data_IF_016695591015
#
_entry.id   IF_016695591015
#
_cell.length_a   1.000
_cell.length_b   1.000
_cell.length_c   1.000
_cell.angle_alpha   90.00
_cell.angle_beta   90.00
_cell.angle_gamma   90.00
#
_symmetry.space_group_name_H-M   'P 1'
#
loop_
_entity.id
_entity.type
_entity.pdbx_description
1 polymer ?
#
# COMPACT_ATOMS: atom_id res chain seq x y z
N UNK A 1 24.05 -20.67 5.96
CA UNK A 1 23.20 -19.89 5.37
C UNK A 1 22.04 -21.12 5.47
N UNK A 2 20.81 -20.28 6.36
CA UNK A 2 20.10 -20.61 6.81
C UNK A 2 18.80 -20.06 5.45
N UNK A 3 17.57 -20.90 5.36
CA UNK A 3 16.45 -21.05 4.52
C UNK A 3 16.26 -19.36 4.80
N UNK A 4 16.14 -18.78 6.18
CA UNK A 4 15.26 -17.51 6.61
C UNK A 4 16.55 -16.35 5.47
N UNK A 5 17.53 -16.93 5.05
CA UNK A 5 18.73 -15.40 4.29
C UNK A 5 17.88 -15.49 3.24
N UNK A 6 17.32 -16.63 2.61
CA UNK A 6 17.07 -16.26 1.28
C UNK A 6 15.59 -16.17 1.28
N UNK A 7 14.37 -15.50 2.35
CA UNK A 7 13.72 -15.09 1.90
C UNK A 7 13.44 -13.81 1.79
N UNK A 8 12.86 -13.06 0.87
CA UNK A 8 12.68 -11.40 0.73
C UNK A 8 12.49 -10.62 1.37
N UNK A 9 13.68 -9.86 1.88
CA UNK A 9 13.91 -8.66 2.96
C UNK A 9 13.04 -7.62 2.35
N UNK A 10 13.76 -7.07 1.02
CA UNK A 10 13.23 -5.54 0.54
C UNK A 10 13.32 -6.02 -1.20
N UNK A 11 12.26 -5.70 -1.09
CA UNK A 11 11.91 -5.84 -3.30
C UNK A 11 11.25 -4.29 -3.44
N UNK A 12 11.14 -3.88 -5.00
CA UNK A 12 10.80 -2.45 -5.32
C UNK A 12 10.60 -3.17 -6.58
N UNK A 13 9.36 -2.76 -7.21
CA UNK A 13 8.74 -3.20 -8.59
C UNK A 13 8.44 -1.57 -8.70
N UNK A 14 8.19 -1.39 -10.13
CA UNK A 14 7.80 0.54 -10.47
C UNK A 14 6.86 -0.34 -11.85
N UNK A 15 5.73 0.16 -12.03
CA UNK A 15 5.09 0.18 -13.27
C UNK A 15 4.11 1.17 -13.56
N UNK A 16 3.34 1.35 -14.98
CA UNK A 16 2.81 2.40 -15.43
C UNK A 16 1.62 2.85 -14.49
N UNK A 17 0.44 3.49 -14.55
CA UNK A 17 -0.21 3.77 -14.03
C UNK A 17 -1.70 3.17 -14.98
N UNK A 18 -1.76 1.79 -15.00
CA UNK A 18 -2.62 1.45 -15.92
C UNK A 18 -3.61 -0.09 -14.70
N UNK A 19 -4.30 0.23 -14.92
CA UNK A 19 -5.67 -0.51 -13.86
C UNK A 19 -4.93 -2.21 -13.32
N UNK A 20 -4.58 -2.64 -14.81
CA UNK A 20 -4.59 -4.20 -14.91
C UNK A 20 -3.03 -4.25 -13.92
N UNK A 21 -2.60 -3.43 -13.84
CA UNK A 21 -1.17 -3.52 -12.84
C UNK A 21 -1.32 -3.84 -11.38
N UNK A 22 -2.48 -3.61 -11.36
CA UNK A 22 -2.96 -4.44 -9.69
C UNK A 22 -2.43 -5.64 -9.12
N UNK A 23 -2.84 -6.58 -10.35
CA UNK A 23 -2.25 -7.80 -10.46
C UNK A 23 -0.68 -8.28 -10.23
N UNK A 24 0.15 -7.27 -10.62
CA UNK A 24 1.25 -7.83 -9.96
C UNK A 24 1.57 -7.20 -8.49
N UNK A 25 0.83 -6.26 -7.98
CA UNK A 25 0.77 -6.04 -6.66
C UNK A 25 0.42 -6.78 -5.61
N UNK A 26 -1.02 -7.85 -6.28
CA UNK A 26 -1.47 -8.73 -5.34
C UNK A 26 -0.54 -10.03 -5.63
N UNK A 27 0.02 -10.14 -6.79
CA UNK A 27 0.86 -11.43 -6.89
C UNK A 27 2.23 -11.33 -6.07
N UNK A 28 2.56 -10.15 -6.06
CA UNK A 28 3.44 -9.63 -4.95
C UNK A 28 3.09 -9.95 -3.43
N UNK A 29 2.10 -9.65 -3.31
CA UNK A 29 1.53 -9.45 -1.47
C UNK A 29 1.38 -11.59 -1.24
N UNK A 30 0.83 -11.69 -2.48
CA UNK A 30 0.61 -13.33 -2.08
C UNK A 30 2.00 -13.69 -2.20
N UNK A 31 3.05 -13.86 -3.17
CA UNK A 31 4.47 -14.31 -2.39
C UNK A 31 5.52 -13.88 -0.84
N UNK A 32 4.85 -12.29 -0.56
CA UNK A 32 5.47 -11.96 0.73
C UNK A 32 4.72 -12.64 1.55
N UNK A 33 3.22 -12.94 2.07
CA UNK A 33 2.51 -12.94 2.98
C UNK A 33 3.02 -15.04 2.84
N UNK A 34 2.77 -15.26 2.06
CA UNK A 34 3.43 -16.96 2.20
C UNK A 34 4.40 -17.22 2.47
N UNK A 35 6.10 -15.92 2.56
CA UNK A 35 7.09 -16.66 2.68
C UNK A 35 7.44 -16.15 4.07
N UNK A 36 6.37 -14.88 4.59
CA UNK A 36 6.55 -14.82 6.02
C UNK A 36 5.28 -15.57 6.99
N UNK A 37 4.60 -16.46 6.40
CA UNK A 37 4.03 -17.33 6.70
C UNK A 37 2.57 -16.91 7.69
N UNK A 38 2.17 -15.49 7.15
CA UNK A 38 1.76 -14.61 7.36
C UNK A 38 0.20 -15.19 7.72
N UNK A 39 -0.74 -14.81 8.74
CA UNK A 39 -2.09 -15.22 8.73
C UNK A 39 -3.23 -15.05 7.75
N UNK A 40 -4.05 -15.43 7.77
CA UNK A 40 -4.93 -15.21 7.12
C UNK A 40 -5.97 -14.09 6.91
N UNK A 41 -6.29 -13.35 8.45
CA UNK A 41 -6.62 -12.73 8.53
C UNK A 41 -5.76 -11.15 8.61
N UNK A 42 -4.36 -11.68 8.87
CA UNK A 42 -3.68 -10.49 8.21
C UNK A 42 -3.37 -9.99 6.84
N UNK A 43 -2.91 -11.02 5.95
CA UNK A 43 -3.10 -11.00 4.77
C UNK A 43 -4.04 -10.71 3.72
N UNK A 44 -5.50 -10.47 4.24
CA UNK A 44 -6.92 -9.87 4.11
C UNK A 44 -5.97 -8.68 4.55
N UNK A 45 -6.12 -7.92 5.44
CA UNK A 45 -6.02 -6.30 5.65
C UNK A 45 -4.58 -5.92 5.06
N UNK A 46 -3.35 -7.00 4.61
CA UNK A 46 -2.49 -6.75 4.11
C UNK A 46 -2.93 -6.22 2.48
N UNK A 47 -3.65 -6.93 1.91
CA UNK A 47 -3.99 -7.25 0.59
C UNK A 47 -5.07 -6.13 0.40
N UNK A 48 -5.69 -5.72 0.91
CA UNK A 48 -7.04 -4.46 0.78
C UNK A 48 -5.91 -3.22 0.96
N UNK A 49 -4.76 -2.63 2.21
CA UNK A 49 -4.65 -1.79 2.26
C UNK A 49 -3.56 -1.32 1.41
N UNK A 50 -2.81 -1.91 0.99
CA UNK A 50 -1.56 -1.87 0.08
C UNK A 50 -2.11 -1.79 -1.14
N UNK A 51 -3.85 -2.55 -1.52
CA UNK A 51 -3.98 -2.61 -3.38
C UNK A 51 -5.28 -1.23 -3.29
N UNK A 52 -5.38 -0.26 -1.88
CA UNK A 52 -6.27 0.81 -1.59
C UNK A 52 -4.81 1.97 -2.22
N UNK A 53 -3.88 1.68 -1.56
CA UNK A 53 -2.53 2.71 -1.51
C UNK A 53 -2.17 2.73 -3.33
N UNK A 54 -2.09 1.73 -3.75
CA UNK A 54 -2.00 1.59 -5.54
C UNK A 54 -2.47 2.25 -6.18
N UNK A 55 -4.28 1.43 -5.88
CA UNK A 55 -5.22 2.25 -6.62
C UNK A 55 -5.26 4.07 -6.94
N UNK A 56 -5.29 4.33 -5.37
CA UNK A 56 -4.77 5.26 -5.24
C UNK A 56 -4.09 6.56 -6.24
N UNK A 57 -2.66 5.57 -6.16
CA UNK A 57 -1.60 6.17 -6.99
C UNK A 57 -1.83 6.33 -8.05
N UNK A 58 -2.07 4.87 -8.82
CA UNK A 58 -2.68 4.84 -9.98
C UNK A 58 -4.14 6.08 -10.63
N UNK A 59 -4.98 6.12 -9.89
CA UNK A 59 -6.19 6.96 -10.30
C UNK A 59 -6.18 8.11 -9.53
N UNK A 60 -5.88 8.69 -8.48
CA UNK A 60 -5.88 10.23 -8.16
C UNK A 60 -4.54 10.84 -8.18
N UNK A 61 -3.37 9.91 -8.09
CA UNK A 61 -2.02 10.56 -8.02
C UNK A 61 -1.83 10.75 -9.28
N UNK A 62 -1.64 9.57 -10.15
CA UNK A 62 -1.24 9.95 -11.75
C UNK A 62 -2.53 9.98 -12.63
N UNK A 63 -3.49 10.03 -12.23
CA UNK A 63 -4.48 9.80 -13.14
C UNK A 63 -4.84 8.72 -14.12
N UNK A 64 -4.25 8.16 -13.75
CA UNK A 64 -4.35 7.17 -15.00
C UNK A 64 -3.47 7.31 -16.25
N UNK A 65 -1.69 8.48 -16.07
CA UNK A 65 -1.27 8.63 -17.16
C UNK A 65 -0.51 7.08 -17.25
N UNK A 66 -0.27 6.36 -18.51
CA UNK A 66 0.32 5.30 -18.53
C UNK A 66 2.11 6.01 -18.60
N UNK A 67 1.98 7.57 -18.83
CA UNK A 67 3.75 7.98 -18.98
C UNK A 67 4.11 7.72 -17.44
N UNK A 68 3.68 7.85 -16.45
CA UNK A 68 3.71 8.06 -15.53
C UNK A 68 4.33 6.61 -14.17
N UNK A 69 4.70 6.37 -13.14
CA UNK A 69 5.07 5.29 -12.65
C UNK A 69 4.17 5.32 -11.37
N UNK A 70 3.94 4.61 -11.09
CA UNK A 70 3.78 4.02 -9.58
C UNK A 70 4.84 3.19 -9.11
N UNK A 71 5.57 3.61 -8.00
CA UNK A 71 6.72 2.35 -7.33
C UNK A 71 5.52 2.43 -6.37
N UNK A 72 5.88 0.82 -5.83
CA UNK A 72 5.95 0.54 -4.72
C UNK A 72 7.20 -0.43 -3.93
N UNK A 73 7.44 -0.30 -2.50
CA UNK A 73 8.59 -0.91 -2.09
C UNK A 73 8.67 -1.87 -0.86
N UNK A 74 9.19 -2.38 -0.63
CA UNK A 74 8.50 -3.94 0.50
C UNK A 74 10.02 -3.52 1.19
N UNK A 75 9.43 -3.87 2.76
CA UNK A 75 10.71 -4.08 3.79
C UNK A 75 10.39 -4.72 4.59
N UNK A 76 10.68 -5.87 5.19
CA UNK A 76 10.87 -6.53 6.45
C UNK A 76 11.72 -6.94 7.01
N UNK A 77 11.25 -6.69 8.48
CA UNK A 77 12.03 -7.20 9.69
C UNK A 77 11.18 -7.94 10.35
N UNK A 78 12.21 -8.30 11.21
CA UNK A 78 11.77 -9.27 12.72
C UNK A 78 10.05 -9.76 13.00
N UNK A 79 9.60 -7.98 13.23
CA UNK A 79 8.62 -7.77 13.89
C UNK A 79 7.69 -7.16 12.84
N UNK A 80 8.34 -6.68 11.50
CA UNK A 80 7.09 -5.93 10.65
C UNK A 80 7.07 -5.94 9.08
N UNK A 81 5.95 -5.90 8.35
CA UNK A 81 5.84 -5.92 7.09
C UNK A 81 5.85 -4.16 6.95
N UNK A 82 6.89 -4.12 6.01
CA UNK A 82 6.52 -2.34 5.79
C UNK A 82 6.19 -2.01 3.67
N UNK A 83 5.29 -1.25 3.75
CA UNK A 83 5.36 -1.35 2.42
C UNK A 83 4.88 0.42 2.30
N UNK A 84 5.73 1.00 0.84
CA UNK A 84 6.05 2.17 0.42
C UNK A 84 5.25 2.05 -1.02
N UNK A 85 4.62 3.01 -1.01
CA UNK A 85 3.57 3.24 -2.61
C UNK A 85 4.11 4.76 -2.67
N UNK A 86 4.36 5.01 -4.11
CA UNK A 86 4.52 6.54 -4.29
C UNK A 86 3.78 6.49 -5.83
N UNK A 87 3.72 8.14 -6.06
CA UNK A 87 3.11 8.45 -7.15
C UNK A 87 4.34 9.75 -8.14
N UNK A 88 3.82 9.94 -9.28
CA UNK A 88 4.67 11.11 -9.78
C UNK A 88 3.27 12.28 -9.84
N UNK A 89 2.40 12.55 -9.11
CA UNK A 89 1.50 13.75 -9.57
C UNK A 89 1.41 14.42 -8.73
N UNK A 90 0.14 15.40 -8.20
CA UNK A 90 0.44 16.49 -7.98
C UNK A 90 0.05 16.35 -6.54
N UNK A 91 0.11 15.63 -5.65
CA UNK A 91 -0.34 15.07 -4.00
C UNK A 91 -1.18 15.33 -4.08
N UNK A 92 -1.94 15.57 -2.51
CA UNK A 92 -3.13 15.95 -2.33
C UNK A 92 -2.82 16.37 -0.28
N UNK A 93 -3.80 16.98 -0.16
CA UNK A 93 -3.77 16.91 1.53
C UNK A 93 -4.45 16.55 2.41
N UNK A 94 -3.51 15.46 2.56
CA UNK A 94 -4.36 14.32 3.43
C UNK A 94 -4.64 14.30 4.83
N UNK A 95 -4.02 15.60 5.67
CA UNK A 95 -4.21 15.97 6.81
C UNK A 95 -6.06 16.80 6.73
N UNK A 96 -6.20 17.26 5.39
CA UNK A 96 -7.42 18.32 5.33
C UNK A 96 -8.52 17.09 5.01
N UNK A 97 -8.93 15.85 4.85
CA UNK A 97 -9.21 14.69 4.27
C UNK A 97 -10.71 14.94 5.43
N UNK A 98 -11.75 15.09 5.00
CA UNK A 98 -13.37 14.89 5.50
C UNK A 98 -13.34 13.22 6.05
N UNK A 99 -14.48 13.20 6.79
CA UNK A 99 -14.55 12.26 7.73
C UNK A 99 -15.18 11.67 7.20
N UNK A 100 -14.69 10.28 6.33
CA UNK A 100 -15.09 9.10 5.76
C UNK A 100 -16.33 8.39 6.02
N UNK A 101 -16.46 8.47 7.20
CA UNK A 101 -17.51 7.98 7.94
C UNK A 101 -18.84 8.85 8.18
N UNK A 102 -18.94 9.79 7.32
CA UNK A 102 -20.30 10.90 7.09
C UNK A 102 -20.19 10.39 5.38
N UNK A 103 -21.89 9.69 5.12
CA UNK A 103 -22.11 9.33 3.90
C UNK A 103 -21.96 10.45 3.36
N UNK A 104 -21.92 11.79 3.34
CA UNK A 104 -21.68 12.38 2.11
C UNK A 104 -19.82 12.49 1.78
N UNK A 105 -19.21 11.75 2.30
CA UNK A 105 -17.50 11.49 2.07
C UNK A 105 -16.94 10.33 1.74
N UNK A 106 -18.18 9.50 1.56
CA UNK A 106 -17.72 8.32 1.46
C UNK A 106 -17.40 8.01 -0.43
N UNK A 107 -17.77 8.71 -1.06
CA UNK A 107 -18.22 8.50 -2.33
C UNK A 107 -16.83 9.77 -2.59
N UNK A 108 -16.03 10.00 -2.40
CA UNK A 108 -15.04 11.39 -2.22
C UNK A 108 -13.81 10.90 -2.81
N UNK A 109 -12.80 10.54 -3.78
CA UNK A 109 -11.82 10.19 -3.98
C UNK A 109 -10.61 10.31 -2.93
N UNK A 110 -9.94 9.28 -2.33
CA UNK A 110 -8.91 9.35 -1.72
C UNK A 110 -9.38 8.70 -0.07
N UNK A 111 -10.76 9.52 0.07
CA UNK A 111 -11.10 9.26 1.55
C UNK A 111 -11.13 8.00 1.98
N UNK A 112 -12.26 7.49 1.23
CA UNK A 112 -12.31 6.29 1.55
C UNK A 112 -11.42 5.12 1.28
N UNK A 113 -10.24 5.47 0.40
CA UNK A 113 -9.34 4.72 0.51
C UNK A 113 -8.07 4.88 1.94
N UNK A 114 -7.96 5.92 2.41
CA UNK A 114 -6.97 6.25 3.37
C UNK A 114 -7.71 5.52 4.21
N UNK A 115 -9.03 6.28 4.51
CA UNK A 115 -9.76 5.05 5.41
C UNK A 115 -9.90 3.88 6.31
N UNK A 116 -9.73 2.91 4.86
CA UNK A 116 -9.64 1.95 4.55
C UNK A 116 -7.98 1.58 5.16
N UNK A 117 -7.05 2.20 4.77
CA UNK A 117 -5.73 2.23 5.11
C UNK A 117 -5.44 2.17 6.57
N UNK A 118 -6.06 3.32 6.90
CA UNK A 118 -5.96 3.86 8.28
C UNK A 118 -6.31 2.59 9.05
N UNK A 119 -7.26 2.32 9.23
CA UNK A 119 -7.97 1.58 9.34
C UNK A 119 -7.28 -0.07 9.58
N UNK A 120 -7.19 -0.85 8.65
CA UNK A 120 -6.55 -1.99 8.21
C UNK A 120 -4.97 -2.48 8.56
N UNK A 121 -4.09 -0.99 8.77
CA UNK A 121 -2.77 -0.82 8.61
C UNK A 121 -2.58 -0.62 10.54
N UNK A 122 -1.50 -0.89 10.29
CA UNK A 122 -0.92 -0.49 12.45
C UNK A 122 -0.60 0.58 12.17
N UNK A 123 0.06 1.48 11.48
CA UNK A 123 0.14 2.38 10.86
C UNK A 123 0.63 3.20 9.32
N UNK A 124 0.27 4.36 9.44
CA UNK A 124 0.24 4.83 7.75
C UNK A 124 0.82 6.15 8.05
N UNK A 125 1.44 6.36 7.06
CA UNK A 125 2.47 7.62 7.60
C UNK A 125 2.28 8.42 5.71
N UNK A 126 2.03 9.36 5.51
CA UNK A 126 1.75 10.17 4.34
C UNK A 126 3.07 11.28 4.26
N UNK A 127 3.65 11.13 3.58
CA UNK A 127 5.10 12.15 2.62
C UNK A 127 5.13 12.85 1.55
N UNK A 128 5.71 13.42 1.14
CA UNK A 128 5.90 14.39 0.13
C UNK A 128 5.30 14.70 -0.28
N UNK A 129 3.97 15.41 0.58
CA UNK A 129 2.98 16.23 -0.18
C UNK A 129 1.85 15.24 -0.94
N UNK A 130 1.96 14.23 0.04
CA UNK A 130 0.82 12.62 -0.33
C UNK A 130 0.93 12.02 -1.57
N UNK A 131 2.18 12.42 -1.92
CA UNK A 131 2.32 11.27 -2.98
C UNK A 131 3.39 9.98 -2.43
N UNK A 132 3.75 9.97 -1.27
CA UNK A 132 4.20 8.33 -0.83
C UNK A 132 2.98 8.48 0.55
N UNK A 133 3.31 7.22 0.62
CA UNK A 133 2.54 6.40 1.36
C UNK A 133 3.18 5.29 2.29
N UNK A 134 3.44 5.10 3.57
CA UNK A 134 4.26 4.20 4.36
C UNK A 134 3.26 3.34 4.97
N UNK A 135 2.57 2.19 4.84
CA UNK A 135 1.89 1.19 5.82
C UNK A 135 2.76 0.23 6.49
N UNK A 136 2.59 0.11 7.32
CA UNK A 136 3.23 -0.61 8.07
C UNK A 136 2.08 -1.77 9.14
N UNK A 137 2.27 -3.06 8.82
CA UNK A 137 1.84 -4.06 9.82
C UNK A 137 2.39 -4.77 10.66
N UNK A 138 2.32 -5.60 12.08
CA UNK A 138 3.00 -6.23 12.64
C UNK A 138 2.58 -7.67 12.36
N UNK A 139 3.61 -8.69 12.53
CA UNK A 139 3.40 -9.62 11.88
C UNK A 139 4.00 -11.01 12.92
N UNK A 140 4.30 -9.97 14.26
CA UNK A 140 5.16 -10.64 15.33
C UNK A 140 4.35 -11.40 16.29
N UNK A 141 4.03 -12.07 16.92
CA UNK A 141 3.86 -12.19 18.28
C UNK A 141 2.14 -12.27 18.43
N UNK A 142 1.68 -12.73 18.03
CA UNK A 142 0.34 -12.83 18.55
C UNK A 142 0.64 -12.26 19.49
#
# INVERSE_FOLDING_TARGET
MTHAEEMIREQKISFPSVADNIGLVEKLINEICSAYHVPEDHYGNILVAVTEAVNNAIQHGNRLDPGKKVNLSFVADDTRLSFEVSDQGDGFNFAGLPDPTNPENLEKPNGRGVFLMRHLADKVEFSNQGRTVLLYFNISGN
#
